data_IF_622651211664
#
_entry.id   IF_622651211664
#
_cell.length_a   1.000
_cell.length_b   1.000
_cell.length_c   1.000
_cell.angle_alpha   90.00
_cell.angle_beta   90.00
_cell.angle_gamma   90.00
#
_symmetry.space_group_name_H-M   'P 1'
#
loop_
_entity.id
_entity.type
_entity.pdbx_description
1 polymer ?
#
# COMPACT_ATOMS: atom_id res chain seq x y z
N UNK A 1 -6.65 -2.17 -26.20
CA UNK A 1 -6.17 -1.89 -27.37
C UNK A 1 -5.30 -3.09 -28.32
N UNK A 2 -5.30 -2.66 -29.61
CA UNK A 2 -4.53 -4.03 -30.45
C UNK A 2 -2.66 -3.59 -30.30
N UNK A 3 -2.12 -4.48 -29.59
CA UNK A 3 -0.47 -4.27 -29.35
C UNK A 3 0.08 -3.94 -30.70
N UNK A 4 -0.64 -4.28 -31.76
CA UNK A 4 0.04 -3.82 -33.09
C UNK A 4 -0.22 -2.69 -33.38
N UNK A 5 -1.49 -2.31 -32.59
CA UNK A 5 -1.54 -0.61 -33.12
C UNK A 5 -1.41 1.09 -32.10
N UNK A 6 -0.02 0.33 -30.92
CA UNK A 6 0.25 1.34 -30.26
C UNK A 6 0.76 2.78 -30.64
N UNK A 7 0.21 3.97 -30.55
CA UNK A 7 0.70 4.83 -31.09
C UNK A 7 1.97 5.45 -30.12
N UNK A 8 3.29 5.80 -31.32
CA UNK A 8 4.57 5.97 -30.86
C UNK A 8 4.63 6.83 -29.33
N UNK A 9 3.98 7.68 -28.89
CA UNK A 9 4.32 8.57 -27.99
C UNK A 9 2.92 8.03 -27.13
N UNK A 10 2.68 6.98 -26.49
CA UNK A 10 2.21 6.48 -25.32
C UNK A 10 2.66 6.12 -24.24
N UNK A 11 2.42 6.81 -22.99
CA UNK A 11 2.85 6.18 -21.75
C UNK A 11 2.62 5.10 -21.01
N UNK A 12 1.93 4.06 -22.38
CA UNK A 12 1.23 2.98 -21.87
C UNK A 12 2.23 2.04 -21.66
N UNK A 13 2.56 1.14 -21.03
CA UNK A 13 2.68 -0.19 -21.53
C UNK A 13 1.89 -1.14 -21.50
N UNK A 14 2.20 -2.15 -22.06
CA UNK A 14 1.16 -3.43 -23.14
C UNK A 14 1.73 -4.36 -22.57
N UNK A 15 0.87 -5.45 -21.62
CA UNK A 15 1.18 -6.21 -20.95
C UNK A 15 0.06 -7.09 -21.97
N UNK A 16 0.05 -8.46 -22.74
CA UNK A 16 -0.46 -9.18 -23.74
C UNK A 16 -0.51 -10.33 -23.70
N UNK A 17 -0.73 -11.29 -24.52
CA UNK A 17 -0.27 -12.60 -24.73
C UNK A 17 0.72 -12.21 -25.91
N UNK A 18 0.37 -11.75 -27.03
CA UNK A 18 1.38 -11.25 -28.28
C UNK A 18 2.77 -11.01 -28.23
N UNK A 19 3.99 -11.18 -29.18
CA UNK A 19 4.79 -11.19 -28.69
C UNK A 19 5.18 -9.53 -29.54
N UNK A 20 4.11 -8.93 -29.72
CA UNK A 20 3.63 -7.44 -30.05
C UNK A 20 3.80 -6.98 -28.99
N UNK A 21 3.74 -7.58 -27.80
CA UNK A 21 3.39 -6.45 -26.37
C UNK A 21 4.56 -6.22 -26.04
N UNK A 22 4.38 -5.07 -25.24
CA UNK A 22 5.57 -4.55 -24.31
C UNK A 22 6.07 -6.10 -23.28
N UNK A 23 5.01 -6.77 -22.48
CA UNK A 23 5.46 -7.53 -21.73
C UNK A 23 4.61 -8.47 -22.20
N UNK A 24 5.21 -9.93 -22.23
CA UNK A 24 4.52 -10.50 -23.12
C UNK A 24 4.01 -11.86 -22.09
N UNK A 25 2.51 -12.02 -22.00
CA UNK A 25 2.27 -13.12 -20.95
C UNK A 25 2.25 -14.37 -21.27
N UNK A 26 2.73 -15.00 -20.68
CA UNK A 26 2.55 -16.78 -20.83
C UNK A 26 1.89 -17.78 -19.96
N UNK A 27 1.46 -18.44 -19.91
CA UNK A 27 0.74 -19.36 -18.69
C UNK A 27 1.76 -20.56 -18.92
N UNK A 28 3.12 -20.97 -19.90
CA UNK A 28 3.82 -22.57 -19.62
C UNK A 28 5.05 -21.58 -19.62
N UNK A 29 5.70 -22.45 -19.34
CA UNK A 29 7.11 -22.49 -18.73
C UNK A 29 8.30 -22.54 -20.02
N UNK A 30 7.69 -23.25 -20.94
CA UNK A 30 8.72 -23.95 -22.19
C UNK A 30 8.13 -22.40 -22.67
N UNK A 31 7.79 -21.57 -23.20
CA UNK A 31 7.89 -20.41 -23.64
C UNK A 31 9.07 -19.60 -23.62
N UNK A 32 9.40 -19.57 -22.37
CA UNK A 32 10.72 -18.73 -21.89
C UNK A 32 11.52 -18.72 -22.48
N UNK A 33 12.04 -19.88 -22.62
CA UNK A 33 13.35 -19.86 -23.54
C UNK A 33 13.62 -18.81 -24.91
N UNK A 34 12.12 -19.29 -25.62
CA UNK A 34 11.91 -18.58 -26.98
C UNK A 34 11.79 -17.01 -26.36
N UNK A 35 10.99 -16.65 -25.30
CA UNK A 35 10.77 -15.08 -25.22
C UNK A 35 12.12 -14.71 -24.79
N UNK A 36 12.80 -14.84 -23.60
CA UNK A 36 14.76 -14.63 -23.70
C UNK A 36 15.39 -14.35 -24.77
N UNK A 37 15.14 -15.38 -25.72
CA UNK A 37 15.86 -15.36 -27.19
C UNK A 37 15.54 -14.07 -27.96
N UNK A 38 14.16 -13.42 -27.95
CA UNK A 38 13.86 -12.23 -28.45
C UNK A 38 13.58 -11.06 -27.85
N UNK A 39 14.62 -11.48 -26.49
CA UNK A 39 14.72 -10.15 -25.47
C UNK A 39 13.44 -9.78 -25.05
N UNK A 40 12.39 -10.40 -25.16
CA UNK A 40 11.10 -9.85 -24.47
C UNK A 40 10.96 -9.87 -22.64
N UNK A 41 10.46 -9.14 -21.90
CA UNK A 41 9.92 -9.19 -20.77
C UNK A 41 8.96 -9.99 -20.47
N UNK A 42 9.08 -10.97 -19.97
CA UNK A 42 7.81 -12.35 -19.61
C UNK A 42 7.06 -11.78 -18.37
N UNK A 43 5.71 -12.13 -18.47
CA UNK A 43 4.47 -12.46 -17.29
C UNK A 43 4.58 -13.61 -17.50
N UNK A 44 4.33 -14.36 -16.10
CA UNK A 44 3.83 -15.72 -15.86
C UNK A 44 2.24 -15.72 -15.51
N UNK A 45 1.29 -15.46 -15.95
CA UNK A 45 0.06 -16.06 -15.73
C UNK A 45 -0.18 -17.14 -15.44
N UNK A 46 -0.98 -17.33 -13.56
CA UNK A 46 -1.20 -18.15 -13.42
C UNK A 46 -2.77 -18.27 -12.01
N UNK A 47 -3.51 -19.26 -12.63
CA UNK A 47 -4.47 -19.18 -11.65
C UNK A 47 -4.43 -19.70 -10.58
N UNK A 48 -4.45 -19.49 -9.14
CA UNK A 48 -3.85 -20.10 -7.79
C UNK A 48 -5.15 -20.69 -7.06
N UNK A 49 -4.77 -22.35 -7.27
CA UNK A 49 -5.82 -23.23 -6.71
C UNK A 49 -5.67 -24.09 -5.59
N UNK A 50 -4.08 -24.14 -5.75
CA UNK A 50 -3.22 -25.14 -4.53
C UNK A 50 -2.22 -24.43 -4.42
N UNK A 51 -0.97 -25.41 -3.56
CA UNK A 51 0.44 -24.87 -3.02
C UNK A 51 1.19 -25.66 -4.53
N UNK A 52 0.64 -26.45 -5.44
CA UNK A 52 1.61 -26.82 -7.11
C UNK A 52 1.53 -25.58 -7.67
N UNK A 53 0.81 -24.68 -8.13
CA UNK A 53 0.65 -23.86 -8.24
C UNK A 53 1.56 -22.44 -7.95
N UNK A 54 1.70 -22.54 -6.76
CA UNK A 54 2.81 -21.39 -6.18
C UNK A 54 3.95 -22.17 -6.24
N UNK A 55 4.09 -23.22 -5.90
CA UNK A 55 5.31 -24.13 -6.55
C UNK A 55 6.06 -23.72 -8.34
N UNK A 56 5.07 -23.43 -9.01
CA UNK A 56 5.00 -23.41 -10.25
C UNK A 56 5.32 -21.54 -10.74
N UNK A 57 4.44 -20.49 -10.12
CA UNK A 57 5.17 -19.35 -9.61
C UNK A 57 6.59 -19.06 -9.24
N UNK A 58 7.42 -19.72 -8.06
CA UNK A 58 8.49 -19.84 -7.99
C UNK A 58 9.31 -20.29 -8.92
N UNK A 59 8.97 -21.10 -9.82
CA UNK A 59 9.77 -22.34 -10.71
C UNK A 59 9.89 -21.12 -11.86
N UNK A 60 8.79 -20.38 -12.07
CA UNK A 60 8.55 -19.00 -13.29
C UNK A 60 10.00 -18.06 -13.31
N UNK A 61 9.44 -18.15 -11.63
CA UNK A 61 10.58 -16.42 -11.14
C UNK A 61 12.00 -17.09 -11.25
N UNK A 62 12.77 -17.95 -11.07
CA UNK A 62 13.74 -18.93 -11.14
C UNK A 62 14.22 -18.56 -12.66
N UNK A 63 13.16 -19.44 -13.48
CA UNK A 63 13.53 -19.07 -14.97
C UNK A 63 13.42 -18.14 -15.33
N UNK A 64 13.65 -16.92 -14.90
CA UNK A 64 13.41 -15.42 -15.14
C UNK A 64 12.15 -14.83 -16.04
N UNK A 65 11.03 -15.25 -15.43
CA UNK A 65 9.51 -14.29 -15.21
C UNK A 65 10.33 -13.01 -14.28
N UNK A 66 10.27 -11.78 -15.49
CA UNK A 66 9.94 -10.20 -14.61
C UNK A 66 8.80 -10.18 -13.82
N UNK A 67 7.46 -10.76 -13.99
CA UNK A 67 6.59 -10.58 -13.51
C UNK A 67 5.74 -12.05 -13.12
N UNK A 68 5.11 -11.76 -12.34
CA UNK A 68 4.46 -13.04 -12.18
C UNK A 68 2.38 -12.43 -11.81
N UNK A 69 1.45 -13.05 -12.88
CA UNK A 69 0.15 -12.69 -12.64
C UNK A 69 -0.42 -13.48 -11.99
N UNK A 70 -0.75 -13.37 -10.24
CA UNK A 70 -1.56 -13.99 -9.74
C UNK A 70 -3.11 -13.73 -9.64
N UNK A 71 -3.94 -14.80 -9.99
CA UNK A 71 -5.38 -15.10 -10.16
C UNK A 71 -5.79 -16.05 -8.99
N UNK A 72 -6.13 -15.45 -7.67
CA UNK A 72 -6.60 -16.14 -6.72
C UNK A 72 -8.30 -16.14 -6.37
N UNK A 73 -9.13 -16.61 -6.61
CA UNK A 73 -10.77 -16.75 -6.47
C UNK A 73 -10.57 -15.73 -4.78
N UNK A 74 -11.38 -16.57 -4.54
CA UNK A 74 -11.84 -16.06 -3.17
C UNK A 74 -11.08 -16.19 -1.67
N UNK A 75 -10.41 -16.58 -1.67
CA UNK A 75 -9.01 -16.63 -0.57
C UNK A 75 -7.96 -16.45 -1.08
N UNK A 76 -7.58 -15.01 -1.19
CA UNK A 76 -6.27 -14.26 -1.97
C UNK A 76 -5.61 -13.73 -1.10
N UNK A 77 -5.57 -13.96 -0.06
CA UNK A 77 -4.90 -13.00 1.26
C UNK A 77 -3.70 -14.28 1.16
N UNK A 78 -3.61 -15.13 1.94
CA UNK A 78 -3.33 -16.44 2.56
C UNK A 78 -2.16 -16.86 1.22
N UNK A 79 -2.92 -17.49 0.08
CA UNK A 79 -1.90 -17.87 -1.20
C UNK A 79 -0.55 -16.96 -1.72
N UNK A 80 -1.17 -15.13 -1.49
CA UNK A 80 -0.10 -14.43 -1.88
C UNK A 80 0.86 -13.85 -1.04
N UNK A 81 0.94 -14.23 0.54
CA UNK A 81 1.25 -13.82 1.97
C UNK A 81 2.13 -14.98 1.15
N UNK A 82 2.26 -16.36 0.88
CA UNK A 82 2.89 -17.34 0.42
C UNK A 82 4.16 -17.15 -0.37
N UNK A 83 2.97 -16.25 -1.39
CA UNK A 83 3.73 -15.97 -2.96
C UNK A 83 4.98 -15.02 -2.40
N UNK A 84 4.29 -13.58 -2.43
CA UNK A 84 5.28 -13.05 -1.72
C UNK A 84 6.53 -13.61 -0.51
N UNK A 85 5.97 -14.28 0.24
CA UNK A 85 7.24 -14.76 0.94
C UNK A 85 8.46 -15.47 0.50
N UNK A 86 8.06 -16.04 -0.94
CA UNK A 86 9.30 -17.07 -1.54
C UNK A 86 9.46 -16.28 -2.81
N UNK A 87 8.88 -14.75 -3.14
CA UNK A 87 9.53 -14.40 -3.87
C UNK A 87 10.42 -13.09 -3.77
N UNK A 88 10.10 -12.56 -1.93
CA UNK A 88 10.39 -11.16 -1.48
C UNK A 88 12.22 -11.26 -1.98
N UNK A 89 12.90 -11.83 -2.30
CA UNK A 89 14.42 -12.20 -2.43
C UNK A 89 14.99 -12.25 -4.02
N UNK A 90 13.68 -12.30 -4.88
CA UNK A 90 13.81 -12.57 -6.28
C UNK A 90 13.50 -10.86 -6.95
N UNK A 91 13.87 -10.32 -8.32
CA UNK A 91 13.83 -9.63 -8.96
C UNK A 91 12.93 -9.51 -9.72
N UNK A 92 11.52 -10.41 -9.44
CA UNK A 92 10.37 -10.79 -10.18
C UNK A 92 9.50 -9.73 -9.35
N UNK A 93 8.83 -9.07 -9.74
CA UNK A 93 7.55 -8.38 -10.02
C UNK A 93 5.65 -9.25 -9.55
N UNK A 94 5.18 -9.31 -8.51
CA UNK A 94 3.71 -9.71 -8.61
C UNK A 94 2.79 -8.93 -9.01
N UNK A 95 2.37 -9.18 -9.46
CA UNK A 95 1.02 -8.08 -9.64
C UNK A 95 -0.43 -9.67 -9.47
N UNK A 96 -1.70 -8.70 -9.47
CA UNK A 96 -2.85 -9.56 -8.67
C UNK A 96 -4.20 -8.88 -9.37
N UNK A 97 -5.25 -9.24 -9.81
CA UNK A 97 -6.55 -8.96 -9.51
C UNK A 97 -6.95 -8.53 -8.18
N UNK A 98 -7.71 -7.36 -8.57
CA UNK A 98 -8.88 -7.09 -7.78
C UNK A 98 -10.01 -6.32 -8.61
N UNK A 99 -11.02 -7.06 -7.60
CA UNK A 99 -12.35 -6.39 -7.93
C UNK A 99 -13.12 -5.06 -7.74
N UNK A 100 -12.55 -4.18 -6.40
CA UNK A 100 -13.06 -3.39 -5.96
C UNK A 100 -11.74 -2.13 -5.19
N UNK A 101 -11.74 -1.16 -4.67
CA UNK A 101 -10.64 -0.42 -4.30
C UNK A 101 -10.22 -0.72 -2.89
N UNK A 102 -11.32 -1.44 -2.29
CA UNK A 102 -11.23 -2.40 -0.93
C UNK A 102 -10.10 -2.82 -1.06
N UNK A 103 -10.49 -4.35 -1.81
CA UNK A 103 -9.52 -5.17 -2.45
C UNK A 103 -7.97 -4.48 -2.65
N UNK A 104 -7.83 -3.54 -3.75
CA UNK A 104 -7.08 -2.61 -4.46
C UNK A 104 -6.00 -2.05 -2.99
N UNK A 105 -6.72 -1.64 -1.89
CA UNK A 105 -5.92 -1.10 -0.64
C UNK A 105 -5.31 -2.57 0.16
N UNK A 106 -6.06 -3.38 -0.16
CA UNK A 106 -5.58 -4.83 1.36
C UNK A 106 -4.80 -5.57 0.09
N UNK A 107 -4.28 -5.58 -1.17
CA UNK A 107 -3.53 -6.53 -1.73
C UNK A 107 -2.04 -5.52 -1.49
N UNK A 108 -2.16 -3.98 -1.89
CA UNK A 108 -1.25 -3.40 -1.52
C UNK A 108 -0.63 -3.17 0.09
N UNK A 109 -1.39 -4.15 1.15
CA UNK A 109 -0.92 -4.14 2.42
C UNK A 109 -0.70 -5.63 3.02
N UNK A 110 -0.76 -6.25 1.74
CA UNK A 110 -0.32 -7.83 2.76
C UNK A 110 0.87 -8.25 2.99
N UNK A 111 1.46 -9.05 4.09
CA UNK A 111 2.60 -8.88 4.74
C UNK A 111 3.47 -7.33 4.74
N UNK A 112 2.64 -6.34 4.67
CA UNK A 112 3.07 -4.82 5.35
C UNK A 112 4.17 -5.03 3.83
N UNK A 113 4.51 -5.63 2.85
CA UNK A 113 5.34 -5.54 1.61
C UNK A 113 4.43 -5.18 0.14
N UNK A 114 3.50 -5.79 0.39
CA UNK A 114 2.12 -5.40 -0.68
C UNK A 114 2.58 -6.60 -1.76
N UNK A 115 1.74 -6.41 -2.77
CA UNK A 115 1.78 -6.39 -4.29
C UNK A 115 2.66 -5.36 -5.31
N UNK A 116 3.55 -5.76 -5.97
CA UNK A 116 3.86 -4.76 -7.07
C UNK A 116 2.86 -4.09 -7.90
N UNK A 117 1.75 -4.83 -8.41
CA UNK A 117 0.86 -4.13 -8.89
C UNK A 117 -0.79 -5.20 -9.23
N UNK A 118 -1.61 -3.93 -8.73
CA UNK A 118 -3.01 -4.66 -9.41
C UNK A 118 -3.37 -4.31 -10.45
N UNK A 119 -4.40 -5.49 -10.77
CA UNK A 119 -5.15 -5.46 -11.99
C UNK A 119 -6.71 -5.50 -11.68
N UNK A 120 -6.94 -3.93 -11.55
CA UNK A 120 -8.29 -3.58 -11.06
C UNK A 120 -9.43 -3.52 -12.52
N UNK A 121 -10.28 -4.68 -12.56
CA UNK A 121 -11.22 -4.68 -13.65
C UNK A 121 -12.09 -4.12 -12.91
N UNK A 122 -12.66 -2.68 -13.73
CA UNK A 122 -13.68 -1.73 -13.44
C UNK A 122 -14.57 -0.93 -14.60
N UNK A 123 -15.33 -0.98 -14.10
CA UNK A 123 -16.44 0.25 -15.11
C UNK A 123 -16.65 1.26 -14.56
N UNK A 124 -16.45 1.54 -13.39
CA UNK A 124 -16.93 2.35 -12.44
C UNK A 124 -15.41 3.67 -12.46
N UNK A 125 -16.08 4.84 -12.63
CA UNK A 125 -15.16 6.15 -12.62
C UNK A 125 -14.58 6.01 -11.07
N UNK A 126 -15.73 6.21 -10.00
CA UNK A 126 -15.69 6.28 -8.67
C UNK A 126 -14.64 5.29 -8.19
N UNK A 127 -14.40 3.85 -8.30
CA UNK A 127 -13.51 2.56 -8.34
C UNK A 127 -12.22 3.29 -8.66
N UNK A 128 -12.19 3.86 -9.94
CA UNK A 128 -10.32 4.31 -9.93
C UNK A 128 -10.26 5.30 -9.12
N UNK A 129 -11.17 6.07 -9.07
CA UNK A 129 -10.87 7.77 -8.46
C UNK A 129 -10.27 7.24 -6.49
N UNK A 130 -11.18 6.88 -6.00
CA UNK A 130 -11.30 6.20 -4.58
C UNK A 130 -9.76 4.92 -4.82
N UNK A 131 -9.49 3.94 -5.77
CA UNK A 131 -8.14 3.46 -5.41
C UNK A 131 -6.72 3.89 -6.13
N UNK A 132 -6.91 5.22 -6.09
CA UNK A 132 -5.69 6.03 -6.49
C UNK A 132 -5.71 6.99 -5.27
N UNK A 133 -6.96 7.17 -4.32
CA UNK A 133 -6.47 7.59 -3.14
C UNK A 133 -5.35 6.91 -2.29
N UNK A 134 -5.61 5.30 -2.26
CA UNK A 134 -4.99 4.52 -2.04
C UNK A 134 -3.82 4.33 -1.81
N UNK A 135 -3.32 4.56 -3.33
CA UNK A 135 -1.53 5.08 -3.82
C UNK A 135 -1.15 5.96 -4.02
N UNK A 136 -1.59 7.02 -2.86
CA UNK A 136 -0.83 8.75 -2.94
C UNK A 136 -0.22 8.36 -1.50
N UNK A 137 0.90 8.00 -1.62
CA UNK A 137 1.89 8.72 -0.72
C UNK A 137 1.54 9.97 0.09
N UNK A 138 1.06 10.60 1.40
CA UNK A 138 1.26 11.74 1.50
C UNK A 138 2.69 11.96 2.11
N UNK A 139 3.22 12.78 1.67
CA UNK A 139 4.47 13.63 2.04
C UNK A 139 4.29 14.99 2.54
N UNK A 140 4.49 15.13 4.22
CA UNK A 140 4.57 16.11 4.98
C UNK A 140 5.98 15.98 5.04
N UNK A 141 6.31 17.47 4.39
CA UNK A 141 7.81 17.97 4.87
C UNK A 141 7.77 18.80 6.50
N UNK A 142 8.31 17.88 7.27
CA UNK A 142 8.59 18.43 8.83
C UNK A 142 9.43 19.30 9.02
N UNK A 143 9.32 20.56 9.70
CA UNK A 143 10.41 21.67 9.96
C UNK A 143 10.27 21.28 10.95
N UNK A 144 11.54 21.87 11.78
CA UNK A 144 11.79 21.90 13.32
C UNK A 144 11.42 23.10 14.18
N UNK A 145 10.44 23.41 14.84
CA UNK A 145 9.71 25.04 15.21
C UNK A 145 10.46 24.63 16.68
N UNK A 146 10.81 26.35 17.01
CA UNK A 146 10.94 26.85 18.63
C UNK A 146 9.86 26.95 18.83
N UNK A 147 9.74 26.54 20.08
CA UNK A 147 8.12 26.59 21.01
C UNK A 147 8.64 28.48 21.95
N UNK A 148 8.31 29.48 21.85
CA UNK A 148 8.49 31.56 22.31
C UNK A 148 7.77 30.97 23.83
N UNK A 149 6.79 30.62 23.94
CA UNK A 149 5.98 30.51 24.93
C UNK A 149 4.80 29.63 25.15
N UNK A 150 4.06 28.74 26.40
CA UNK A 150 3.51 27.92 26.76
C UNK A 150 2.48 28.74 27.96
N UNK A 151 1.10 28.85 27.44
CA UNK A 151 0.01 29.24 28.30
C UNK A 151 -0.95 28.23 28.81
N UNK A 152 -1.16 28.64 30.20
CA UNK A 152 -2.20 27.77 30.30
C UNK A 152 -3.90 28.32 30.27
N UNK A 153 -4.55 27.78 29.36
CA UNK A 153 -5.91 27.81 29.29
C UNK A 153 -7.08 27.46 30.26
N UNK A 154 -6.59 26.52 31.14
CA UNK A 154 -7.75 26.07 31.71
C UNK A 154 -8.09 24.90 31.89
N UNK A 155 -9.18 24.35 32.27
CA UNK A 155 -9.25 23.00 31.81
C UNK A 155 -10.08 22.74 30.69
N UNK A 156 -10.10 21.04 30.26
CA UNK A 156 -10.99 21.20 29.00
C UNK A 156 -10.22 19.59 28.91
N UNK A 157 -11.66 19.31 28.16
CA UNK A 157 -11.59 17.71 27.28
C UNK A 157 -10.34 17.75 26.25
N UNK A 158 -9.54 16.20 26.79
CA UNK A 158 -8.64 15.76 25.69
C UNK A 158 -8.76 14.30 25.01
N UNK A 159 -8.09 14.02 23.97
CA UNK A 159 -8.51 13.29 22.95
C UNK A 159 -6.80 12.26 23.19
N UNK A 160 -6.95 11.18 23.43
CA UNK A 160 -6.15 10.15 23.13
C UNK A 160 -6.32 9.32 22.11
N UNK A 161 -5.48 9.13 21.50
CA UNK A 161 -5.94 8.07 20.25
C UNK A 161 -4.88 6.95 20.54
N UNK A 162 -5.62 5.79 20.62
CA UNK A 162 -4.91 4.19 20.98
C UNK A 162 -4.84 3.62 18.91
N UNK A 163 -3.87 3.57 18.32
CA UNK A 163 -3.68 2.69 17.30
C UNK A 163 -3.59 1.08 17.25
N UNK A 164 -3.50 0.37 16.36
CA UNK A 164 -3.43 -1.13 16.58
C UNK A 164 -1.77 -1.43 15.67
N UNK A 165 -0.79 -0.11 15.76
CA UNK A 165 0.26 -0.40 15.66
C UNK A 165 1.19 -0.10 16.79
N UNK A 166 2.39 -0.69 16.67
CA UNK A 166 3.56 -0.26 17.41
C UNK A 166 4.46 0.69 17.06
N UNK A 167 4.41 2.00 17.73
CA UNK A 167 4.88 3.37 16.88
C UNK A 167 6.16 3.32 17.35
N UNK A 168 7.59 3.26 16.61
CA UNK A 168 8.40 3.71 17.19
C UNK A 168 8.88 5.17 17.77
N UNK A 169 9.75 5.46 18.16
CA UNK A 169 10.10 6.98 18.44
C UNK A 169 10.60 8.08 17.76
N UNK A 170 9.95 8.80 16.80
CA UNK A 170 9.75 10.00 16.03
C UNK A 170 8.47 9.53 15.52
N UNK A 171 7.34 8.50 15.36
CA UNK A 171 6.11 8.60 14.98
C UNK A 171 4.98 9.12 16.13
N UNK A 172 3.90 9.08 15.20
CA UNK A 172 2.78 9.49 15.76
C UNK A 172 2.05 10.50 14.64
N UNK A 173 1.16 11.65 15.53
CA UNK A 173 -0.06 11.87 14.57
C UNK A 173 0.22 13.34 14.67
N UNK A 174 0.04 13.96 13.65
CA UNK A 174 -0.10 15.43 12.85
C UNK A 174 -1.24 15.93 13.65
N UNK A 175 -0.94 17.13 14.65
CA UNK A 175 -2.24 17.69 15.31
C UNK A 175 -1.80 18.88 15.14
N UNK A 176 -2.84 19.82 15.55
CA UNK A 176 -2.62 21.12 15.67
C UNK A 176 -4.50 22.09 15.57
N UNK A 177 -4.32 23.13 16.52
CA UNK A 177 -5.76 24.04 16.67
C UNK A 177 -6.03 25.06 15.09
N UNK A 178 -5.55 24.46 13.71
CA UNK A 178 -5.82 24.91 12.54
C UNK A 178 -5.12 23.38 11.61
N UNK A 179 -6.47 23.16 10.48
CA UNK A 179 -5.95 22.34 9.59
C UNK A 179 -4.84 22.86 8.69
N UNK A 180 -4.70 23.97 8.76
CA UNK A 180 -2.84 24.12 7.72
C UNK A 180 -1.75 24.18 8.55
N UNK A 181 -1.71 24.01 9.45
CA UNK A 181 -0.58 24.26 10.61
C UNK A 181 -0.90 23.42 11.95
N UNK A 182 0.15 22.07 12.06
CA UNK A 182 -0.08 21.07 12.78
C UNK A 182 1.40 20.77 12.76
N UNK A 183 1.76 20.25 13.73
CA UNK A 183 2.66 19.91 14.73
C UNK A 183 2.20 17.99 14.87
N UNK A 184 3.61 17.32 14.76
CA UNK A 184 4.03 15.95 15.14
C UNK A 184 3.18 15.75 16.67
N UNK A 185 2.64 15.38 17.04
CA UNK A 185 2.54 14.59 18.69
C UNK A 185 2.96 13.46 18.27
N UNK A 186 4.10 13.14 19.18
CA UNK A 186 4.73 11.66 19.11
C UNK A 186 4.36 10.52 19.89
N UNK A 187 4.35 9.30 19.76
CA UNK A 187 3.45 8.36 20.77
C UNK A 187 3.97 8.50 21.84
N UNK A 188 3.76 7.95 23.24
CA UNK A 188 3.97 7.74 24.66
C UNK A 188 5.12 6.55 24.90
N UNK A 189 6.13 6.47 23.73
CA UNK A 189 7.31 5.58 23.71
C UNK A 189 8.13 5.72 24.60
N UNK A 190 8.24 7.29 25.20
CA UNK A 190 9.19 7.67 26.18
C UNK A 190 8.55 7.13 27.93
N UNK A 191 8.96 6.11 28.35
CA UNK A 191 8.30 5.96 29.97
C UNK A 191 8.91 6.49 30.82
N UNK A 192 8.40 6.54 31.98
CA UNK A 192 8.68 7.40 32.87
C UNK A 192 9.18 6.39 33.99
N UNK A 193 9.87 7.54 35.22
CA UNK A 193 9.58 6.01 36.76
C UNK A 193 8.60 5.97 37.05
N UNK A 194 7.41 6.30 36.66
CA UNK A 194 5.76 5.91 37.05
C UNK A 194 5.19 5.11 36.45
N UNK A 195 5.21 5.41 34.73
CA UNK A 195 4.42 4.61 34.04
C UNK A 195 5.30 4.01 33.31
N UNK A 196 4.85 2.61 32.49
CA UNK A 196 5.29 2.25 31.21
C UNK A 196 5.23 2.90 29.87
N UNK A 197 5.95 2.86 28.81
CA UNK A 197 5.33 3.35 27.75
C UNK A 197 4.31 2.53 27.02
N UNK A 198 3.61 3.18 26.68
CA UNK A 198 2.34 3.32 25.44
C UNK A 198 2.53 3.57 24.07
N UNK A 199 3.57 2.77 23.44
CA UNK A 199 4.06 3.31 21.69
C UNK A 199 2.96 3.09 20.82
N UNK A 200 1.78 2.33 21.47
CA UNK A 200 0.94 2.40 20.63
C UNK A 200 -0.50 3.88 20.70
N UNK A 201 0.17 4.09 21.59
CA UNK A 201 -0.58 5.62 22.33
C UNK A 201 -0.32 7.34 22.04
N UNK A 202 -1.06 7.80 21.05
CA UNK A 202 -0.95 9.29 21.16
C UNK A 202 -1.29 10.20 22.09
N UNK A 203 -1.25 11.34 22.56
CA UNK A 203 -1.36 12.00 23.37
C UNK A 203 -2.06 13.62 23.05
N UNK A 204 -2.78 13.02 21.85
CA UNK A 204 -3.08 13.95 20.57
C UNK A 204 -3.77 15.34 20.58
N UNK A 205 -4.07 16.21 21.94
CA UNK A 205 -4.67 17.34 22.21
C UNK A 205 -6.09 17.27 23.20
N UNK A 206 -6.68 18.81 22.65
CA UNK A 206 -7.96 19.17 22.87
C UNK A 206 -8.93 18.72 21.47
N UNK A 207 -10.06 18.28 22.51
CA UNK A 207 -11.21 17.90 21.40
C UNK A 207 -11.45 18.47 19.81
N UNK A 208 -11.39 19.94 20.41
CA UNK A 208 -11.28 20.91 18.67
C UNK A 208 -9.86 21.03 17.54
N UNK A 209 -8.88 20.36 18.27
CA UNK A 209 -7.85 20.36 17.60
C UNK A 209 -8.00 19.34 15.77
N UNK A 210 -7.27 19.59 15.15
CA UNK A 210 -7.12 19.08 13.76
C UNK A 210 -6.54 17.55 13.67
N UNK A 211 -6.97 16.56 13.11
CA UNK A 211 -5.91 15.54 12.73
C UNK A 211 -5.91 15.64 11.03
N UNK A 212 -4.65 14.85 10.37
CA UNK A 212 -4.73 14.53 9.04
C UNK A 212 -5.44 13.30 8.70
N UNK A 213 -6.24 12.73 8.00
CA UNK A 213 -6.32 11.42 7.79
C UNK A 213 -5.79 11.02 6.31
N UNK A 214 -5.77 9.82 5.98
CA UNK A 214 -4.98 9.31 4.88
C UNK A 214 -5.30 9.79 3.00
N UNK A 215 -6.17 10.36 3.19
CA UNK A 215 -6.31 10.75 1.80
C UNK A 215 -6.44 12.58 1.35
N UNK A 216 -5.57 12.72 3.02
CA UNK A 216 -5.07 14.53 2.96
C UNK A 216 -5.94 15.46 3.52
N UNK A 217 -7.26 14.94 3.58
CA UNK A 217 -8.14 15.96 4.19
C UNK A 217 -7.71 16.26 6.17
N UNK A 218 -8.72 16.84 6.43
CA UNK A 218 -8.23 17.30 7.92
C UNK A 218 -9.59 17.01 8.31
N UNK A 219 -9.69 15.92 9.62
CA UNK A 219 -10.67 16.03 10.75
C UNK A 219 -10.56 16.62 11.88
N UNK A 220 -11.54 16.94 13.04
CA UNK A 220 -11.92 17.19 13.94
C UNK A 220 -11.36 15.73 15.01
N UNK A 221 -10.27 16.01 16.32
CA UNK A 221 -9.95 15.00 16.80
C UNK A 221 -11.28 14.63 17.50
N UNK A 222 -12.29 15.23 17.90
CA UNK A 222 -13.65 14.73 18.72
C UNK A 222 -14.96 13.72 17.35
N UNK A 223 -14.19 14.05 15.98
CA UNK A 223 -14.83 13.53 15.14
C UNK A 223 -14.07 11.69 14.84
N UNK A 224 -12.75 11.76 15.42
CA UNK A 224 -12.53 10.07 15.17
C UNK A 224 -13.45 9.29 16.19
N UNK A 225 -13.15 7.94 15.08
CA UNK A 225 -14.17 6.65 15.84
C UNK A 225 -13.14 5.80 15.90
N UNK A 226 -14.08 4.66 16.34
CA UNK A 226 -12.11 3.23 16.37
C UNK A 226 -13.01 2.63 14.49
N UNK A 227 -11.78 1.98 14.13
CA UNK A 227 -12.08 1.79 12.94
C UNK A 227 -11.36 2.90 12.09
N UNK A 228 -11.31 3.94 12.07
CA UNK A 228 -10.78 5.12 11.56
C UNK A 228 -9.40 4.88 11.59
N UNK A 229 -8.88 5.07 10.00
CA UNK A 229 -7.38 5.17 9.65
C UNK A 229 -7.27 6.45 9.68
N UNK A 230 -5.70 6.57 10.37
CA UNK A 230 -4.90 7.90 10.67
C UNK A 230 -3.57 7.61 10.13
#
# INVERSE_FOLDING_TARGET
MDPKHKSVNSNYIIIYESDDADIVISNNLDDFSRLKTIGKKIAFYKKVLSNDDIDEIEKASHLGANYVIVDANDWKIIPLENIIARLQNTNTKIFTTARNSEEVRTLFTVLELGVDGVILSTNSKIEIENSMKFMKNLFFPIQSAKIIEIKDVGTGERVCVDTVSILENGEGMLVGSKSNFLFLVHNESFGSAFTSPRPFRVNAGAVYCYTVLPDGTTQYLSELESGNEI
#
